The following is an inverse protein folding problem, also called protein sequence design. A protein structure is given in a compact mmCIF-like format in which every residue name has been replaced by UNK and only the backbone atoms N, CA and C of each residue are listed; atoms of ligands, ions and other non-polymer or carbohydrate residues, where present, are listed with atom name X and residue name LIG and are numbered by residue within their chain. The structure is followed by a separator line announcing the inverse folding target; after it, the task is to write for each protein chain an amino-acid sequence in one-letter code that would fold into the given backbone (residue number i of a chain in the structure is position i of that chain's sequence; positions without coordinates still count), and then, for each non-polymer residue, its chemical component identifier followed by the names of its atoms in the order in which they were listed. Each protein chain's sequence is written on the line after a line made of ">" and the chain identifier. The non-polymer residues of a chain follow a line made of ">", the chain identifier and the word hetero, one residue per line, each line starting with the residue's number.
data_IF_510452880225
#
_entry.id   IF_510452880225
#
_cell.length_a   1.000
_cell.length_b   1.000
_cell.length_c   1.000
_cell.angle_alpha   90.00
_cell.angle_beta   90.00
_cell.angle_gamma   90.00
#
_symmetry.space_group_name_H-M   'P 1'
#
loop_
_entity.id
_entity.type
_entity.pdbx_description
1 polymer ?
#
# COMPACT_ATOMS: atom_id res chain seq x y z
N UNK A 1 -9.14 15.29 6.20
CA UNK A 1 -9.89 15.16 7.97
C UNK A 1 -9.27 13.31 8.23
N UNK A 2 -9.72 12.88 9.30
CA UNK A 2 -8.77 11.61 9.83
C UNK A 2 -10.77 11.49 10.01
N UNK A 3 -11.16 10.23 9.54
CA UNK A 3 -12.10 8.89 9.74
C UNK A 3 -12.43 8.56 10.99
N UNK A 4 -12.75 7.90 11.72
CA UNK A 4 -12.40 6.63 12.86
C UNK A 4 -11.60 5.81 11.91
N UNK A 5 -12.10 4.77 11.04
CA UNK A 5 -11.46 4.24 10.17
C UNK A 5 -9.98 4.57 10.06
N UNK A 6 -9.81 5.75 9.50
CA UNK A 6 -7.96 6.35 9.53
C UNK A 6 -7.38 5.57 10.65
N UNK A 7 -8.40 6.12 12.22
CA UNK A 7 -7.42 6.08 13.14
C UNK A 7 -6.77 4.45 13.76
N UNK A 8 -7.93 3.92 13.66
CA UNK A 8 -8.52 2.55 14.20
C UNK A 8 -7.03 1.44 12.86
N UNK A 9 -7.15 2.39 11.81
CA UNK A 9 -5.86 1.83 10.85
C UNK A 9 -4.79 1.85 11.68
N UNK A 10 -4.31 3.28 11.76
CA UNK A 10 -3.12 3.90 11.98
C UNK A 10 -2.96 2.97 13.72
N UNK A 11 -3.60 2.97 14.63
CA UNK A 11 -3.13 2.27 15.65
C UNK A 11 -3.26 0.44 15.61
N UNK A 12 -3.81 0.31 14.28
CA UNK A 12 -3.71 -1.94 14.27
C UNK A 12 -4.76 -1.79 15.25
N UNK A 13 -6.18 -1.54 15.11
CA UNK A 13 -6.98 -2.27 15.60
C UNK A 13 -7.91 -2.89 15.09
N UNK A 14 -7.75 -4.16 14.70
CA UNK A 14 -8.29 -5.19 13.56
C UNK A 14 -9.81 -4.97 13.57
N UNK A 15 -10.57 -5.69 14.92
CA UNK A 15 -11.39 -5.68 15.71
C UNK A 15 -12.22 -4.33 15.51
N UNK A 16 -11.82 -3.03 16.05
CA UNK A 16 -12.72 -2.12 15.47
C UNK A 16 -12.56 -1.62 13.76
N UNK A 17 -11.77 -1.87 13.38
CA UNK A 17 -11.80 -1.97 12.01
C UNK A 17 -12.42 -3.16 11.28
N UNK A 18 -12.95 -3.98 11.70
CA UNK A 18 -13.84 -4.88 11.21
C UNK A 18 -15.77 -4.95 11.45
N UNK A 19 -15.73 -4.37 12.66
CA UNK A 19 -17.14 -3.53 13.02
C UNK A 19 -17.18 -2.11 12.41
N UNK A 20 -16.34 -1.55 11.87
CA UNK A 20 -16.74 -0.29 11.94
C UNK A 20 -16.96 -0.44 10.00
N UNK A 21 -16.64 -1.82 9.68
CA UNK A 21 -16.64 -2.10 7.96
C UNK A 21 -17.92 -2.67 7.69
N UNK A 22 -18.41 -3.56 9.08
CA UNK A 22 -19.96 -4.41 9.26
C UNK A 22 -20.81 -3.03 9.58
N UNK A 23 -20.89 -2.19 10.28
CA UNK A 23 -21.47 -0.61 10.12
C UNK A 23 -21.93 -0.32 8.74
N UNK A 24 -21.12 -0.58 7.40
CA UNK A 24 -21.52 -0.54 6.04
C UNK A 24 -20.08 1.29 5.76
N UNK A 25 -19.41 1.66 6.94
CA UNK A 25 -18.94 2.99 6.39
C UNK A 25 -17.81 3.08 5.10
N UNK A 26 -17.64 4.37 5.15
CA UNK A 26 -17.21 4.37 3.48
C UNK A 26 -15.48 3.31 3.97
N UNK A 27 -14.86 3.04 3.12
CA UNK A 27 -13.69 2.44 2.45
C UNK A 27 -12.60 3.13 2.20
N UNK A 28 -12.55 4.39 1.48
CA UNK A 28 -11.71 5.28 0.46
C UNK A 28 -12.12 6.47 1.05
N UNK A 29 -12.35 7.06 2.15
CA UNK A 29 -11.99 8.67 1.85
C UNK A 29 -10.17 8.81 1.98
N UNK A 30 -9.83 9.57 1.93
CA UNK A 30 -8.68 10.55 1.66
C UNK A 30 -9.01 11.27 2.89
N UNK A 31 -7.46 11.46 3.87
CA UNK A 31 -7.02 12.14 4.91
C UNK A 31 -6.92 13.20 3.68
N UNK A 32 -5.67 13.97 5.37
CA UNK A 32 -4.98 15.86 4.38
C UNK A 32 -3.73 15.22 3.24
N UNK A 33 -3.32 14.37 3.81
CA UNK A 33 -1.97 14.05 2.95
C UNK A 33 -2.90 12.49 1.21
N UNK A 34 -3.72 12.89 1.79
CA UNK A 34 -4.70 12.01 0.38
C UNK A 34 -4.92 10.57 0.58
N UNK A 35 -4.61 9.94 1.77
CA UNK A 35 -4.24 8.40 2.35
C UNK A 35 -5.51 8.50 2.45
N UNK A 36 -5.88 6.78 2.03
CA UNK A 36 -6.49 5.95 2.50
C UNK A 36 -7.12 5.33 3.80
N UNK A 37 -7.44 4.96 4.40
CA UNK A 37 -7.64 3.96 5.45
C UNK A 37 -6.83 2.94 5.44
N UNK A 38 -7.02 2.02 3.86
CA UNK A 38 -5.90 1.06 3.56
C UNK A 38 -4.64 1.69 3.29
N UNK A 39 -4.05 2.59 2.91
CA UNK A 39 -2.30 3.01 3.20
C UNK A 39 -2.04 3.35 4.25
N UNK A 40 -2.98 4.01 5.49
CA UNK A 40 -2.19 3.92 6.25
C UNK A 40 -2.42 2.41 7.36
N UNK A 41 -3.21 1.42 6.88
CA UNK A 41 -2.87 0.21 7.83
C UNK A 41 -1.67 -0.12 6.80
N UNK A 42 -1.60 -0.07 5.94
CA UNK A 42 -0.31 -0.72 4.98
C UNK A 42 0.86 0.31 5.85
N UNK A 43 1.06 2.04 5.64
CA UNK A 43 2.23 2.40 6.07
C UNK A 43 2.57 2.13 7.60
N UNK A 44 1.70 1.53 8.12
CA UNK A 44 2.41 1.01 9.61
C UNK A 44 2.44 -0.49 9.58
N UNK A 45 2.53 -1.02 8.54
CA UNK A 45 2.59 -2.21 9.06
C UNK A 45 1.60 -3.10 9.44
N UNK A 46 0.13 -2.69 9.77
CA UNK A 46 -1.05 -3.39 9.90
C UNK A 46 -1.61 -4.20 9.25
N UNK A 47 -0.83 -5.69 8.89
CA UNK A 47 -1.61 -6.83 8.27
C UNK A 47 -2.92 -6.57 7.95
N UNK A 48 -3.31 -7.14 9.33
CA UNK A 48 -5.11 -8.06 9.60
C UNK A 48 -6.01 -6.41 9.57
N UNK A 49 -5.29 -5.29 9.63
CA UNK A 49 -6.33 -3.97 9.49
C UNK A 49 -6.25 -4.46 7.68
N UNK A 50 -5.18 -3.63 7.05
CA UNK A 50 -5.12 -4.39 5.52
C UNK A 50 -5.99 -5.58 5.14
N UNK A 51 -5.64 -6.65 5.37
CA UNK A 51 -6.34 -7.36 4.98
C UNK A 51 -8.05 -7.61 5.26
N UNK A 52 -8.54 -7.62 6.58
CA UNK A 52 -9.99 -6.99 6.18
C UNK A 52 -10.43 -5.71 5.57
N UNK A 53 -9.77 -4.53 5.29
CA UNK A 53 -10.41 -3.79 4.21
C UNK A 53 -10.23 -4.30 2.65
N UNK A 54 -9.39 -5.00 2.67
CA UNK A 54 -8.81 -5.42 1.23
C UNK A 54 -10.15 -6.63 1.19
N UNK A 55 -10.60 -7.24 1.83
CA UNK A 55 -11.46 -8.70 1.39
C UNK A 55 -12.86 -7.88 1.61
N UNK A 56 -13.24 -6.26 2.03
CA UNK A 56 -14.48 -5.78 2.23
C UNK A 56 -14.26 -4.47 0.41
N UNK A 57 -13.25 -4.90 -0.12
CA UNK A 57 -13.26 -3.98 -1.48
C UNK A 57 -12.52 -2.71 -0.94
N UNK A 58 -11.99 -2.46 -0.33
CA UNK A 58 -10.97 -1.07 -0.23
C UNK A 58 -10.34 -0.79 -1.16
N UNK A 59 -10.12 0.21 -1.75
CA UNK A 59 -9.63 0.17 -3.38
C UNK A 59 -7.88 0.59 -3.16
N UNK A 60 -7.03 -0.46 -3.78
CA UNK A 60 -5.94 -0.88 -3.56
C UNK A 60 -5.08 0.39 -4.80
N UNK A 61 -5.92 0.77 -5.69
CA UNK A 61 -5.41 1.53 -6.70
C UNK A 61 -5.21 3.17 -6.26
N UNK A 62 -5.96 3.34 -4.90
CA UNK A 62 -5.77 4.56 -4.56
C UNK A 62 -4.58 5.58 -4.90
N UNK A 63 -4.07 6.71 -5.20
CA UNK A 63 -3.11 7.27 -5.11
C UNK A 63 -2.78 8.36 -4.12
N UNK A 64 -2.14 7.89 -2.90
CA UNK A 64 -1.50 9.02 -1.77
C UNK A 64 -0.80 10.30 -2.41
N UNK A 65 -0.33 10.77 -1.58
CA UNK A 65 0.53 11.93 -1.23
C UNK A 65 1.74 11.66 -2.72
N UNK A 66 2.55 11.87 -3.46
CA UNK A 66 3.66 12.41 -4.46
C UNK A 66 3.28 11.01 -4.91
N UNK A 67 1.89 10.44 -5.05
CA UNK A 67 1.45 9.45 -6.44
C UNK A 67 1.33 7.99 -5.84
N UNK A 68 1.74 7.82 -4.45
CA UNK A 68 2.37 6.42 -3.82
C UNK A 68 1.00 5.80 -3.85
N UNK A 69 0.95 4.70 -4.30
CA UNK A 69 -0.30 3.55 -3.74
C UNK A 69 0.24 2.79 -2.72
N UNK A 70 -1.20 1.82 -2.39
CA UNK A 70 -0.34 1.45 -0.83
C UNK A 70 0.54 0.27 -0.86
N UNK A 71 0.89 -0.49 -2.31
CA UNK A 71 2.09 -1.55 -2.90
C UNK A 71 3.67 -0.67 -2.63
N UNK A 72 3.57 0.82 -2.82
CA UNK A 72 4.80 1.40 -2.80
C UNK A 72 5.37 1.56 -0.84
N UNK A 73 3.72 1.95 -0.08
CA UNK A 73 4.26 2.42 1.56
C UNK A 73 4.72 0.47 2.03
N UNK A 74 4.09 -0.80 1.34
CA UNK A 74 4.37 -2.05 1.75
C UNK A 74 5.77 -2.26 1.67
N UNK A 75 6.48 -2.21 0.33
CA UNK A 75 7.53 -2.10 -0.04
C UNK A 75 8.56 -1.09 1.00
N UNK A 76 8.14 0.39 1.42
CA UNK A 76 9.10 1.17 2.11
C UNK A 76 9.14 0.75 3.40
N UNK A 77 8.08 -0.10 3.66
CA UNK A 77 8.13 -0.51 5.08
C UNK A 77 9.05 -2.25 4.93
N UNK A 78 9.24 -2.99 4.08
CA UNK A 78 9.85 -4.09 4.14
C UNK A 78 9.42 -5.18 4.32
N UNK A 79 7.87 -5.00 3.97
CA UNK A 79 6.84 -6.18 4.45
C UNK A 79 6.21 -6.84 3.09
N UNK A 80 7.02 -8.09 3.23
CA UNK A 80 6.81 -9.28 2.18
C UNK A 80 5.07 -9.86 2.11
N UNK A 81 4.64 -9.46 3.55
CA UNK A 81 3.45 -10.00 3.58
C UNK A 81 2.25 -9.13 2.97
N UNK A 82 2.64 -7.63 3.13
CA UNK A 82 1.53 -7.06 2.49
C UNK A 82 1.67 -6.55 1.34
N UNK A 83 3.01 -6.71 0.84
CA UNK A 83 3.21 -6.97 -0.57
C UNK A 83 2.59 -8.19 -1.25
N UNK A 84 2.87 -8.97 -0.74
CA UNK A 84 1.49 -10.25 -1.15
C UNK A 84 0.49 -10.03 -1.24
N UNK A 85 -0.19 -9.60 -0.10
CA UNK A 85 -1.73 -9.15 0.35
C UNK A 85 -2.18 -8.59 -0.67
N UNK A 86 -1.79 -7.65 -1.26
CA UNK A 86 -1.75 -6.21 -2.36
C UNK A 86 -1.84 -7.06 -3.65
N UNK A 87 -0.95 -7.37 -4.02
CA UNK A 87 -0.61 -8.67 -5.66
C UNK A 87 -1.95 -9.16 -5.62
N UNK A 88 -2.02 -10.00 -4.18
CA UNK A 88 -3.73 -11.09 -4.54
C UNK A 88 -4.78 -10.56 -4.64
N UNK A 89 -4.59 -9.38 -4.50
CA UNK A 89 -6.22 -8.38 -4.52
C UNK A 89 -5.50 -7.43 -5.69
N UNK A 90 -4.62 -7.63 -6.35
CA UNK A 90 -3.77 -7.43 -8.04
C UNK A 90 -3.30 -5.81 -8.12
N UNK A 91 -3.25 -5.69 -7.34
CA UNK A 91 -2.37 -4.14 -7.10
C UNK A 91 -1.50 -4.26 -8.13
N UNK A 92 -1.15 -3.31 -9.24
CA UNK A 92 -0.34 -3.57 -10.06
C UNK A 92 1.49 -3.40 -9.58
N UNK A 93 1.80 -4.27 -9.74
CA UNK A 93 3.80 -4.71 -9.51
C UNK A 93 3.93 -3.28 -9.80
N UNK A 94 3.91 -2.82 -11.25
CA UNK A 94 5.01 -2.10 -11.81
C UNK A 94 4.57 0.01 -11.86
N UNK A 95 3.34 -0.16 -10.38
CA UNK A 95 2.57 0.93 -10.75
C UNK A 95 3.62 2.29 -10.15
N UNK A 96 3.89 3.16 -11.32
CA UNK A 96 4.30 4.14 -10.94
C UNK A 96 3.98 5.35 -9.83
N UNK A 97 5.09 6.05 -8.84
CA UNK A 97 4.69 7.39 -8.61
C UNK A 97 4.69 8.35 -9.16
N UNK A 98 4.12 9.57 -8.97
CA UNK A 98 4.73 11.04 -9.57
C UNK A 98 6.22 11.03 -9.52
N UNK A 99 7.26 10.64 -9.18
CA UNK A 99 8.81 10.13 -9.85
C UNK A 99 9.01 9.51 -10.86
N UNK A 100 8.04 8.76 -10.97
CA UNK A 100 8.53 7.41 -11.85
C UNK A 100 8.56 6.07 -11.27
N UNK A 101 8.89 6.16 -10.14
CA UNK A 101 9.44 4.98 -9.46
C UNK A 101 8.19 3.94 -9.11
N UNK A 102 8.70 2.78 -9.54
CA UNK A 102 7.56 1.81 -9.15
C UNK A 102 8.58 0.83 -8.10
N UNK A 103 7.65 0.01 -7.47
CA UNK A 103 7.77 -0.66 -5.99
C UNK A 103 9.21 -1.07 -6.40
N UNK A 104 9.85 -1.92 -7.52
CA UNK A 104 11.30 -2.75 -7.33
C UNK A 104 12.01 -1.23 -7.47
N UNK A 105 12.24 -0.14 -8.44
CA UNK A 105 13.12 0.82 -7.85
C UNK A 105 12.92 1.70 -6.88
N UNK A 106 11.77 1.96 -6.10
CA UNK A 106 11.63 1.96 -4.51
C UNK A 106 13.20 1.24 -3.54
N UNK A 107 12.42 0.07 -3.74
CA UNK A 107 12.99 -0.88 -3.06
C UNK A 107 14.65 -1.13 -3.01
N UNK A 108 15.05 -0.64 -4.44
CA UNK A 108 16.80 -0.53 -4.98
C UNK A 108 17.32 1.08 -4.52
N UNK A 109 16.02 1.59 -4.42
CA UNK A 109 16.51 2.93 -3.84
C UNK A 109 17.44 2.96 -2.35
N UNK A 110 16.00 2.10 -1.33
CA UNK A 110 15.96 2.28 -0.16
C UNK A 110 17.34 1.20 0.36
N UNK A 111 18.28 0.31 -0.53
CA UNK A 111 18.93 -0.45 -0.09
C UNK A 111 17.96 -2.03 0.46
N UNK A 112 17.29 -2.31 0.11
CA UNK A 112 16.45 -3.28 0.49
C UNK A 112 16.85 -4.70 -0.47
N UNK A 113 17.87 -5.16 -0.59
CA UNK A 113 18.06 -6.49 -1.52
C UNK A 113 16.90 -7.43 -1.63
N UNK A 114 16.56 -8.08 -0.10
CA UNK A 114 15.71 -8.96 -0.31
C UNK A 114 14.16 -8.87 -0.78
N UNK A 115 14.23 -7.67 -0.56
CA UNK A 115 12.53 -7.04 -1.52
C UNK A 115 12.72 -7.20 -2.76
N UNK A 116 14.07 -6.54 -3.17
CA UNK A 116 14.65 -6.55 -4.33
C UNK A 116 14.22 -8.38 -5.22
N UNK A 117 14.54 -8.53 -4.89
CA UNK A 117 14.32 -10.17 -5.19
C UNK A 117 13.31 -10.94 -4.97
N UNK A 118 12.68 -10.30 -4.13
CA UNK A 118 11.12 -10.52 -3.94
C UNK A 118 10.04 -10.44 -5.06
N UNK A 119 10.34 -9.00 -5.04
CA UNK A 119 10.04 -8.36 -6.06
C UNK A 119 9.87 -8.90 -7.44
N UNK A 120 11.11 -9.10 -8.03
CA UNK A 120 11.97 -10.10 -8.99
C UNK A 120 11.01 -10.95 -9.05
N UNK A 121 11.24 -11.96 -8.34
CA UNK A 121 10.43 -12.90 -8.02
C UNK A 121 8.97 -13.33 -8.62
N UNK A 122 8.49 -12.33 -7.85
CA UNK A 122 7.03 -12.12 -8.10
C UNK A 122 6.63 -10.74 -9.69
N UNK A 123 7.53 -10.77 -10.72
CA UNK A 123 7.32 -10.76 -11.63
C UNK A 123 7.51 -8.82 -12.11
N UNK A 124 8.07 -8.37 -11.20
CA UNK A 124 8.34 -6.94 -11.52
C UNK A 124 9.29 -6.59 -12.27
N UNK A 125 9.29 -5.90 -13.23
CA UNK A 125 9.81 -5.31 -14.49
C UNK A 125 11.37 -4.63 -14.16
N UNK A 126 12.33 -5.85 -14.37
CA UNK A 126 14.06 -5.38 -14.52
C UNK A 126 14.59 -3.90 -15.36
N UNK A 127 13.56 -3.67 -15.84
CA UNK A 127 14.01 -2.51 -16.84
C UNK A 127 13.30 -1.45 -16.81
N UNK A 128 11.98 -1.34 -15.29
CA UNK A 128 11.35 0.01 -14.74
C UNK A 128 12.14 0.88 -15.04
N UNK A 129 11.97 2.07 -15.58
CA UNK A 129 12.57 3.41 -15.91
C UNK A 129 11.76 4.61 -14.97
N UNK A 130 12.68 4.94 -14.14
CA UNK A 130 12.07 6.30 -13.73
C UNK A 130 11.68 7.63 -14.30
N UNK A 131 11.53 8.70 -14.10
CA UNK A 131 11.37 10.19 -14.80
C UNK A 131 12.75 10.78 -15.21
N UNK A 132 13.41 10.39 -14.44
CA UNK A 132 14.68 11.07 -14.84
C UNK A 132 15.73 10.34 -15.52
N UNK A 133 15.72 9.05 -16.25
CA UNK A 133 16.52 8.29 -17.04
C UNK A 133 16.17 9.35 -18.52
N UNK A 134 16.88 9.68 -18.97
CA UNK A 134 16.81 10.25 -20.24
C UNK A 134 17.64 9.26 -21.32
#
# INVERSE_FOLDING_TARGET
>A
SRTPLHLACINGHADVVQFLVEKKCKLNPCDKFNQSPLMKAVEHQHGDCAAILLEHGANHDLRGASGNTALHFAVMGSSKFLVELLLEHGADIDAKNEFGYTPLILAITENREEMVKFLLQKGADVNAQDNVSR
#
